data_IF_154633885035
#
_entry.id   IF_154633885035
#
_cell.length_a   1.000
_cell.length_b   1.000
_cell.length_c   1.000
_cell.angle_alpha   90.00
_cell.angle_beta   90.00
_cell.angle_gamma   90.00
#
_symmetry.space_group_name_H-M   'P 1'
#
loop_
_entity.id
_entity.type
_entity.pdbx_description
1 polymer ?
#
# COMPACT_ATOMS: atom_id res chain seq x y z
N UNK A 1 -44.36 -2.03 -6.50
CA UNK A 1 -43.31 -1.28 -6.79
C UNK A 1 -42.79 -0.75 -6.34
N UNK A 2 -42.56 -0.05 -5.21
CA UNK A 2 -42.41 0.91 -3.88
C UNK A 2 -41.64 1.78 -4.87
N UNK A 3 -42.65 3.12 -5.16
CA UNK A 3 -41.77 3.89 -5.77
C UNK A 3 -41.04 5.04 -4.96
N UNK A 4 -39.90 5.03 -5.33
CA UNK A 4 -38.68 6.08 -4.71
C UNK A 4 -38.87 7.14 -5.35
N UNK A 5 -39.80 8.08 -5.63
CA UNK A 5 -40.82 9.04 -5.91
C UNK A 5 -40.18 10.16 -5.22
N UNK A 6 -39.53 10.12 -4.36
CA UNK A 6 -39.45 11.19 -3.05
C UNK A 6 -37.98 11.54 -3.05
N UNK A 7 -37.16 10.31 -3.41
CA UNK A 7 -35.25 10.74 -3.67
C UNK A 7 -35.30 10.94 -5.00
N UNK A 8 -36.00 9.87 -6.13
CA UNK A 8 -35.44 10.13 -7.29
C UNK A 8 -35.57 11.45 -7.94
N UNK A 9 -36.46 11.82 -7.65
CA UNK A 9 -37.08 13.82 -8.22
C UNK A 9 -36.06 14.60 -7.74
N UNK A 10 -35.08 14.61 -6.19
CA UNK A 10 -34.46 15.48 -6.02
C UNK A 10 -33.06 15.34 -6.57
N UNK A 11 -33.08 14.13 -6.16
CA UNK A 11 -31.41 13.36 -6.80
C UNK A 11 -31.35 13.63 -8.25
N UNK A 12 -32.23 14.04 -9.34
CA UNK A 12 -32.48 13.72 -10.63
C UNK A 12 -32.05 15.45 -10.76
N UNK A 13 -32.68 16.54 -10.19
CA UNK A 13 -31.98 18.20 -10.36
C UNK A 13 -31.19 18.12 -9.88
N UNK A 14 -30.30 17.57 -9.08
CA UNK A 14 -29.39 17.79 -8.11
C UNK A 14 -28.26 17.19 -9.21
N UNK A 15 -28.39 16.28 -10.22
CA UNK A 15 -27.26 15.60 -10.73
C UNK A 15 -27.75 16.41 -12.10
N UNK A 16 -28.30 16.78 -12.86
CA UNK A 16 -28.84 17.75 -13.26
C UNK A 16 -28.41 18.99 -13.54
N UNK A 17 -28.31 19.79 -11.79
CA UNK A 17 -27.38 20.62 -11.61
C UNK A 17 -25.81 20.84 -11.92
N UNK A 18 -25.78 19.98 -11.55
CA UNK A 18 -24.23 19.66 -11.51
C UNK A 18 -23.81 18.91 -12.95
N UNK A 19 -24.44 18.60 -13.84
CA UNK A 19 -23.72 18.00 -15.10
C UNK A 19 -24.11 19.36 -15.62
N UNK A 20 -24.91 20.61 -15.67
CA UNK A 20 -25.41 21.61 -16.44
C UNK A 20 -23.65 22.40 -16.14
N UNK A 21 -23.06 22.14 -14.37
CA UNK A 21 -22.31 23.02 -14.10
C UNK A 21 -20.61 22.73 -14.78
N UNK A 22 -20.70 21.26 -14.90
CA UNK A 22 -19.62 20.55 -15.69
C UNK A 22 -19.10 21.01 -16.99
N UNK A 23 -20.43 21.07 -17.53
CA UNK A 23 -20.91 20.92 -19.03
C UNK A 23 -20.46 22.99 -19.26
N UNK A 24 -20.32 23.77 -18.33
CA UNK A 24 -20.43 24.92 -18.67
C UNK A 24 -18.63 25.01 -18.08
N UNK A 25 -17.99 24.64 -17.44
CA UNK A 25 -17.02 24.76 -17.55
C UNK A 25 -16.20 23.36 -17.25
N UNK A 26 -15.80 23.05 -18.43
CA UNK A 26 -14.87 21.47 -18.44
C UNK A 26 -13.97 21.50 -18.43
N UNK A 27 -12.59 22.28 -18.48
CA UNK A 27 -11.42 22.29 -18.34
C UNK A 27 -11.23 22.16 -16.65
N UNK A 28 -11.60 22.82 -15.66
CA UNK A 28 -11.52 23.09 -14.38
C UNK A 28 -11.51 21.15 -14.24
N UNK A 29 -12.37 20.28 -14.33
CA UNK A 29 -12.98 18.96 -14.23
C UNK A 29 -11.99 18.05 -15.30
N UNK A 30 -11.11 18.65 -15.45
CA UNK A 30 -10.06 17.62 -16.58
C UNK A 30 -8.70 17.78 -15.48
N UNK A 31 -8.57 19.01 -15.77
CA UNK A 31 -7.01 19.52 -15.31
C UNK A 31 -7.10 19.19 -13.56
N UNK A 32 -7.86 19.79 -12.85
CA UNK A 32 -8.22 19.31 -11.44
C UNK A 32 -7.56 17.65 -11.26
N UNK A 33 -8.57 16.70 -11.55
CA UNK A 33 -8.48 15.28 -11.78
C UNK A 33 -7.13 14.69 -11.95
N UNK A 34 -6.36 15.38 -13.25
CA UNK A 34 -5.07 15.39 -13.89
C UNK A 34 -3.98 15.34 -12.95
N UNK A 35 -4.22 17.17 -12.40
CA UNK A 35 -3.24 16.92 -11.29
C UNK A 35 -3.23 16.29 -10.17
N UNK A 36 -4.29 16.12 -9.90
CA UNK A 36 -4.33 15.48 -8.55
C UNK A 36 -3.94 13.57 -8.73
N UNK A 37 -4.58 13.38 -9.64
CA UNK A 37 -3.53 11.92 -10.35
C UNK A 37 -2.12 11.82 -10.40
N UNK A 38 -1.83 12.83 -10.85
CA UNK A 38 -0.35 12.75 -10.96
C UNK A 38 0.83 12.83 -9.72
N UNK A 39 -0.11 14.35 -8.84
CA UNK A 39 0.99 14.63 -7.41
C UNK A 39 0.54 12.65 -6.85
N UNK A 40 -0.74 12.07 -6.66
CA UNK A 40 -0.21 10.58 -6.16
C UNK A 40 0.54 9.79 -6.91
N UNK A 41 1.03 9.69 -8.46
CA UNK A 41 1.57 9.17 -8.81
C UNK A 41 3.07 9.28 -8.57
N UNK A 42 3.50 10.40 -7.68
CA UNK A 42 4.40 10.87 -7.75
C UNK A 42 5.19 9.98 -6.34
N UNK A 43 4.16 9.67 -5.53
CA UNK A 43 3.88 8.65 -4.60
C UNK A 43 4.37 7.00 -4.58
N UNK A 44 4.14 6.86 -5.78
CA UNK A 44 4.99 5.48 -6.44
C UNK A 44 6.87 5.51 -6.61
N UNK A 45 7.02 6.33 -6.45
CA UNK A 45 8.68 6.38 -6.85
C UNK A 45 9.32 6.37 -5.57
N UNK A 46 8.81 6.38 -4.31
CA UNK A 46 8.83 6.01 -2.59
C UNK A 46 8.37 4.33 -2.88
N UNK A 47 8.14 3.75 -3.55
CA UNK A 47 7.73 2.45 -3.52
C UNK A 47 8.74 1.56 -3.22
N UNK A 48 9.35 1.01 -2.30
CA UNK A 48 10.38 -0.12 -2.02
C UNK A 48 10.14 -1.07 -2.36
N UNK A 49 10.60 -2.14 -2.86
CA UNK A 49 9.82 -3.76 -3.50
C UNK A 49 10.73 -4.30 -2.32
N UNK A 50 9.12 -5.12 -1.89
CA UNK A 50 9.78 -6.08 -0.60
C UNK A 50 9.64 -7.53 -0.74
N UNK A 51 10.46 -7.86 -1.50
CA UNK A 51 11.18 -9.43 -2.20
C UNK A 51 11.63 -9.97 -0.62
N UNK A 52 11.53 -9.80 0.60
CA UNK A 52 11.64 -11.46 1.76
C UNK A 52 10.58 -11.72 1.68
N UNK A 53 10.78 -13.21 1.42
CA UNK A 53 10.43 -14.60 1.80
C UNK A 53 9.57 -14.10 2.71
N UNK A 54 10.99 -14.52 4.14
CA UNK A 54 10.06 -14.31 4.98
C UNK A 54 9.39 -13.45 6.04
N UNK A 55 9.52 -12.44 5.35
CA UNK A 55 8.68 -11.14 5.68
C UNK A 55 7.33 -11.56 5.23
N UNK A 56 7.34 -11.84 3.77
CA UNK A 56 6.09 -11.87 3.36
C UNK A 56 5.30 -13.25 3.95
N UNK A 57 5.53 -14.34 4.27
CA UNK A 57 5.21 -15.65 4.35
C UNK A 57 4.96 -15.80 5.46
N UNK A 58 5.64 -15.29 6.68
CA UNK A 58 5.45 -15.42 8.48
C UNK A 58 5.08 -13.84 8.83
N UNK A 59 4.23 -14.19 9.75
CA UNK A 59 3.34 -12.72 10.39
C UNK A 59 4.22 -12.36 10.86
N UNK A 60 3.94 -11.01 11.25
CA UNK A 60 5.49 -9.90 11.96
C UNK A 60 6.48 -9.94 13.55
N UNK A 61 4.69 -10.60 14.27
CA UNK A 61 5.56 -11.23 15.57
C UNK A 61 5.43 -12.65 15.76
N UNK A 62 5.91 -13.30 14.59
CA UNK A 62 6.28 -15.01 14.94
C UNK A 62 7.58 -14.93 15.84
N UNK A 63 7.14 -15.98 16.70
CA UNK A 63 8.24 -16.70 17.66
C UNK A 63 9.45 -17.21 17.30
N UNK A 64 9.42 -17.27 15.66
CA UNK A 64 10.33 -17.85 14.91
C UNK A 64 11.47 -16.41 14.52
N UNK A 65 10.67 -15.36 14.58
CA UNK A 65 11.93 -14.05 14.02
C UNK A 65 12.34 -13.57 15.39
N UNK A 66 11.70 -13.49 16.33
CA UNK A 66 12.76 -13.34 17.73
C UNK A 66 13.62 -14.61 18.38
N UNK A 67 13.27 -15.97 17.83
CA UNK A 67 14.90 -16.83 17.93
C UNK A 67 15.58 -16.27 17.29
N UNK A 68 14.93 -16.14 16.10
CA UNK A 68 16.69 -15.91 14.44
C UNK A 68 16.88 -14.21 14.94
N UNK A 69 16.31 -13.41 15.77
CA UNK A 69 17.04 -12.19 16.39
C UNK A 69 18.06 -12.24 17.86
N UNK A 70 17.60 -13.41 18.64
CA UNK A 70 18.28 -13.94 19.45
C UNK A 70 20.04 -14.45 18.87
N UNK A 71 19.45 -15.01 17.61
CA UNK A 71 21.02 -16.17 16.90
C UNK A 71 21.58 -14.98 16.35
N UNK A 72 21.10 -14.07 15.69
CA UNK A 72 21.74 -12.77 15.29
C UNK A 72 22.68 -12.27 16.66
N UNK A 73 22.05 -11.65 17.56
CA UNK A 73 23.01 -11.19 18.33
C UNK A 73 24.05 -11.76 19.22
N UNK A 74 23.56 -13.42 19.48
CA UNK A 74 24.62 -14.11 19.84
C UNK A 74 25.44 -14.25 19.49
N UNK A 75 25.40 -14.86 18.02
CA UNK A 75 26.51 -15.24 17.17
C UNK A 75 26.78 -14.14 15.97
N UNK A 76 27.54 -13.14 15.97
CA UNK A 76 27.76 -12.21 14.97
C UNK A 76 28.92 -12.73 13.77
N UNK A 77 28.42 -12.71 13.17
CA UNK A 77 29.11 -12.96 11.85
C UNK A 77 30.01 -12.39 11.64
N UNK A 78 31.39 -11.67 11.61
CA UNK A 78 32.69 -11.02 11.33
C UNK A 78 33.24 -12.00 10.41
N UNK A 79 34.08 -11.56 9.22
CA UNK A 79 35.12 -11.68 8.20
C UNK A 79 35.95 -12.68 9.06
N UNK A 80 36.13 -12.67 10.01
CA UNK A 80 37.66 -13.20 11.02
C UNK A 80 36.65 -13.74 12.20
N UNK A 81 35.37 -14.59 12.34
CA UNK A 81 34.97 -14.94 13.32
C UNK A 81 34.33 -16.76 12.98
N UNK A 82 34.29 -17.66 13.87
CA UNK A 82 34.27 -18.82 13.44
C UNK A 82 32.75 -18.68 13.47
N UNK A 83 32.13 -19.53 12.08
CA UNK A 83 30.61 -19.42 12.19
C UNK A 83 30.12 -20.98 12.43
N UNK A 84 29.58 -21.00 13.10
CA UNK A 84 28.82 -22.40 13.74
C UNK A 84 27.66 -22.48 12.68
N UNK A 85 27.45 -24.11 12.61
CA UNK A 85 26.92 -25.08 11.27
C UNK A 85 25.51 -24.23 10.74
N UNK A 86 25.42 -25.04 9.54
CA UNK A 86 24.48 -24.43 8.49
C UNK A 86 23.12 -24.11 9.12
N UNK A 87 22.63 -24.64 10.40
CA UNK A 87 21.13 -23.94 10.88
C UNK A 87 21.34 -22.67 11.52
N UNK A 88 22.40 -22.40 11.71
CA UNK A 88 22.91 -20.85 11.89
C UNK A 88 22.91 -19.66 10.48
N UNK A 89 23.41 -20.14 9.81
CA UNK A 89 23.31 -19.53 8.27
C UNK A 89 22.20 -19.55 7.98
N UNK A 90 21.33 -20.76 7.73
CA UNK A 90 20.24 -20.89 7.22
C UNK A 90 18.93 -20.24 7.45
N UNK A 91 19.18 -20.24 8.86
CA UNK A 91 18.28 -19.34 9.35
C UNK A 91 18.56 -17.61 9.37
N UNK A 92 19.25 -17.09 8.46
CA UNK A 92 19.52 -15.93 8.24
C UNK A 92 19.38 -15.22 6.90
N UNK A 93 18.72 -16.89 5.82
CA UNK A 93 18.33 -16.12 4.25
C UNK A 93 16.68 -16.18 4.56
#
# INVERSE_FOLDING_TARGET
MTSFDCIERPLSKIFYRYGRFVALHPLPFIVIPLLFTATCAVGFLHLDPLTDAVYLFTPTNAPSKVERQIIHDLWPLHNHNYIPGRVVTQSRE
#
